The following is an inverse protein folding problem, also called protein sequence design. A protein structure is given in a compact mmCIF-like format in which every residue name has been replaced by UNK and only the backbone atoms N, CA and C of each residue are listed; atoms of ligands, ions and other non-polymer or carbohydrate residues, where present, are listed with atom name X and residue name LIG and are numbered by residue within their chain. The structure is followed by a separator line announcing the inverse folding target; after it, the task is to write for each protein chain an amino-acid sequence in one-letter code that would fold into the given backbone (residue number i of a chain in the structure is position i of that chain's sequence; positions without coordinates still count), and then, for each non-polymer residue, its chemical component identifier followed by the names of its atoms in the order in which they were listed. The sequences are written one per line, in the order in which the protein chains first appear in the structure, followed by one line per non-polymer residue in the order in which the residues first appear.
data_IF_783146601510
#
_entry.id   IF_783146601510
#
_cell.length_a   1.000
_cell.length_b   1.000
_cell.length_c   1.000
_cell.angle_alpha   90.00
_cell.angle_beta   90.00
_cell.angle_gamma   90.00
#
_symmetry.space_group_name_H-M   'P 1'
#
loop_
_entity.id
_entity.type
_entity.pdbx_description
1 polymer ?
#
# COMPACT_ATOMS: atom_id res chain seq x y z
N UNK A 1 1.07 8.16 3.01
CA UNK A 1 2.82 8.04 2.25
C UNK A 1 3.33 6.75 2.30
N UNK A 2 4.23 6.81 4.01
CA UNK A 2 5.03 5.78 3.70
C UNK A 2 5.14 4.38 3.51
N UNK A 3 3.54 4.17 4.19
CA UNK A 3 2.80 2.43 4.14
C UNK A 3 2.67 2.59 2.68
N UNK A 4 2.24 3.28 1.77
CA UNK A 4 1.91 3.64 0.08
C UNK A 4 3.06 3.10 -0.34
N UNK A 5 4.05 3.67 -0.32
CA UNK A 5 5.33 3.79 -0.98
C UNK A 5 6.04 2.17 -0.51
N UNK A 6 5.62 1.79 0.55
CA UNK A 6 6.13 -0.07 1.06
C UNK A 6 5.26 -0.51 0.52
N UNK A 7 4.15 -0.72 0.20
CA UNK A 7 3.13 -1.76 -0.36
C UNK A 7 3.53 -1.65 -2.10
N UNK A 8 3.79 -0.73 -2.88
CA UNK A 8 4.31 -0.91 -4.16
C UNK A 8 5.86 -1.70 -4.36
N UNK A 9 6.56 -1.66 -3.07
CA UNK A 9 7.80 -2.39 -3.34
C UNK A 9 7.75 -3.95 -2.94
N UNK A 10 6.64 -3.93 -1.89
CA UNK A 10 6.98 -5.40 -1.12
C UNK A 10 5.47 -5.79 -1.02
N UNK A 11 4.89 -7.01 -0.98
CA UNK A 11 3.71 -7.22 -1.16
C UNK A 11 2.50 -6.88 0.30
N UNK A 12 0.89 -6.52 0.18
CA UNK A 12 0.58 -5.40 0.77
C UNK A 12 0.22 -6.04 2.34
N UNK A 13 0.53 -7.31 2.56
CA UNK A 13 0.79 -8.05 4.25
C UNK A 13 1.78 -7.78 4.44
N UNK A 14 3.11 -7.57 4.02
CA UNK A 14 4.38 -7.18 4.47
C UNK A 14 4.36 -5.60 4.80
N UNK A 15 4.11 -4.83 3.68
CA UNK A 15 4.04 -3.23 4.08
C UNK A 15 2.98 -3.04 5.60
N UNK A 16 2.14 -3.71 5.50
CA UNK A 16 1.27 -3.50 7.00
C UNK A 16 1.75 -3.92 7.89
N UNK A 17 2.49 -5.28 7.76
CA UNK A 17 3.54 -5.95 9.26
C UNK A 17 4.41 -4.97 9.36
N UNK A 18 4.96 -4.28 8.53
CA UNK A 18 6.62 -3.40 8.70
C UNK A 18 5.48 -2.00 9.38
N UNK A 19 4.62 -1.39 8.76
CA UNK A 19 4.20 -0.09 8.90
C UNK A 19 3.52 -0.04 10.34
N UNK A 20 2.48 -1.02 10.81
CA UNK A 20 1.34 -1.19 11.96
C UNK A 20 2.39 -1.28 13.33
N UNK A 21 3.60 -1.61 13.87
CA UNK A 21 4.32 -1.58 14.51
C UNK A 21 4.45 0.19 15.19
N UNK A 22 5.02 0.96 14.30
CA UNK A 22 5.81 2.25 13.86
C UNK A 22 4.67 3.27 13.89
N UNK A 23 3.29 3.10 13.44
CA UNK A 23 2.09 3.25 13.72
C UNK A 23 1.85 3.19 14.93
N UNK A 24 1.56 2.49 15.81
CA UNK A 24 0.48 2.26 16.88
C UNK A 24 1.75 2.63 18.05
N UNK A 25 3.09 2.58 17.85
CA UNK A 25 4.61 3.41 18.68
C UNK A 25 3.83 4.90 18.35
N UNK A 26 3.90 5.23 17.70
CA UNK A 26 3.36 6.90 17.26
C UNK A 26 2.24 7.28 18.10
N UNK A 27 1.43 6.10 17.75
CA UNK A 27 -0.09 6.61 18.81
C UNK A 27 0.33 6.43 20.24
N UNK A 28 0.65 5.88 20.74
CA UNK A 28 1.20 5.33 22.50
C UNK A 28 2.24 6.46 22.60
N UNK A 29 2.80 6.63 21.79
CA UNK A 29 4.13 8.03 22.44
C UNK A 29 3.11 9.29 22.14
N UNK A 30 1.76 9.26 21.14
CA UNK A 30 1.26 11.34 21.88
C UNK A 30 0.10 10.79 22.25
N UNK A 31 0.26 9.67 23.53
CA UNK A 31 -1.10 9.29 23.78
C UNK A 31 -2.58 9.35 23.27
N UNK A 32 -2.50 9.10 22.46
CA UNK A 32 -3.71 9.17 21.43
C UNK A 32 -4.57 8.01 21.10
N UNK A 33 -5.52 7.95 20.81
CA UNK A 33 -6.27 6.64 20.40
C UNK A 33 -5.10 5.81 19.10
N UNK A 34 -4.96 4.64 19.37
CA UNK A 34 -4.17 3.93 18.31
C UNK A 34 -4.72 3.57 16.60
N UNK A 35 -6.27 3.38 17.37
CA UNK A 35 -7.65 2.95 16.31
C UNK A 35 -7.19 3.82 14.78
N UNK A 36 -7.03 5.42 14.58
CA UNK A 36 -6.84 6.09 13.62
C UNK A 36 -5.62 6.03 13.02
N UNK A 37 -4.30 5.24 13.69
CA UNK A 37 -2.89 4.85 12.81
C UNK A 37 -3.25 3.94 12.29
N UNK A 38 -3.52 2.47 13.16
CA UNK A 38 -3.98 1.65 12.88
C UNK A 38 -4.95 1.47 11.22
N UNK A 39 -5.76 2.52 10.99
CA UNK A 39 -6.81 2.65 10.31
C UNK A 39 -5.72 3.26 8.54
N UNK A 40 -5.43 3.92 9.60
CA UNK A 40 -4.12 4.77 8.22
C UNK A 40 -3.66 4.28 7.85
N UNK A 41 -2.54 3.20 8.42
CA UNK A 41 -1.68 1.86 7.68
C UNK A 41 -2.87 0.90 6.97
N UNK A 42 -3.61 0.41 7.43
CA UNK A 42 -4.58 -0.62 6.67
C UNK A 42 -4.81 -0.48 5.40
N UNK A 43 -5.09 1.21 5.41
CA UNK A 43 -5.61 1.66 3.77
C UNK A 43 -4.53 2.08 2.89
N UNK A 44 -3.48 2.25 3.41
CA UNK A 44 -2.01 2.81 2.67
C UNK A 44 -1.83 1.67 2.68
N UNK A 45 -1.67 0.20 3.18
CA UNK A 45 -1.01 -0.87 2.78
C UNK A 45 -2.14 -1.64 1.46
N UNK A 46 -3.23 -1.22 1.56
CA UNK A 46 -4.03 -1.61 0.60
C UNK A 46 -4.10 -1.06 -0.63
N UNK A 47 -3.38 0.51 -0.75
CA UNK A 47 -3.53 1.53 -1.81
C UNK A 47 -1.87 0.58 -3.00
N UNK A 48 -2.03 -0.31 -3.79
CA UNK A 48 -1.03 -1.23 -4.70
C UNK A 48 -1.91 -0.48 -6.05
N UNK A 49 -1.47 0.12 -6.13
CA UNK A 49 -1.84 1.05 -8.12
C UNK A 49 -0.81 0.61 -8.41
N UNK A 50 0.54 0.89 -8.30
CA UNK A 50 1.36 1.05 -9.26
C UNK A 50 2.22 -0.06 -9.40
N UNK A 51 2.09 -1.24 -8.56
CA UNK A 51 3.25 -2.48 -9.03
C UNK A 51 2.17 -3.42 -9.10
N UNK A 52 1.98 -4.19 -10.43
CA UNK A 52 1.57 -5.75 -10.46
C UNK A 52 1.65 -6.62 -9.19
N UNK A 53 2.60 -6.35 -8.27
CA UNK A 53 3.73 -7.33 -7.77
C UNK A 53 2.99 -6.99 -5.93
N UNK A 54 2.42 -5.86 -5.78
CA UNK A 54 1.92 -5.68 -4.84
C UNK A 54 0.63 -6.70 -4.25
N UNK A 55 0.01 -7.38 -4.73
CA UNK A 55 -1.27 -7.88 -4.90
C UNK A 55 -1.81 -9.50 -5.84
N UNK A 56 -1.73 -10.38 -5.56
CA UNK A 56 -2.23 -11.61 -6.27
C UNK A 56 -3.25 -11.51 -7.35
N UNK A 57 -4.18 -10.75 -6.69
CA UNK A 57 -5.42 -10.35 -8.15
C UNK A 57 -4.58 -9.76 -9.26
N UNK A 58 -3.72 -8.42 -8.90
CA UNK A 58 -3.08 -7.66 -9.66
C UNK A 58 -2.32 -8.50 -10.61
N UNK A 59 -1.43 -9.84 -9.90
CA UNK A 59 -0.30 -10.64 -10.65
C UNK A 59 -1.59 -11.12 -11.89
N UNK A 60 -2.28 -12.00 -11.15
CA UNK A 60 -3.05 -12.60 -12.11
C UNK A 60 -3.44 -12.11 -13.93
N UNK A 61 -4.21 -10.89 -13.42
CA UNK A 61 -4.56 -9.85 -13.86
C UNK A 61 -3.00 -9.41 -15.11
N UNK A 62 -2.32 -9.04 -14.73
CA UNK A 62 -0.95 -8.84 -15.16
C UNK A 62 -0.63 -9.91 -16.46
N UNK A 63 -0.67 -11.32 -15.91
CA UNK A 63 -0.21 -12.64 -16.65
C UNK A 63 -1.25 -12.78 -17.55
N UNK A 64 -2.68 -12.44 -17.53
CA UNK A 64 -3.72 -13.27 -18.45
C UNK A 64 -3.99 -11.96 -19.39
N UNK A 65 -3.88 -10.88 -18.83
CA UNK A 65 -4.01 -10.07 -19.82
C UNK A 65 -2.70 -9.53 -20.56
N UNK A 66 -1.78 -9.74 -20.56
CA UNK A 66 -0.71 -9.34 -21.14
C UNK A 66 0.31 -7.85 -20.84
N UNK A 67 -0.40 -7.40 -19.96
CA UNK A 67 -0.09 -5.69 -19.51
C UNK A 67 1.45 -6.12 -19.51
N UNK A 68 1.43 -4.77 -19.32
CA UNK A 68 3.42 -4.34 -19.25
C UNK A 68 3.43 -3.51 -17.80
N UNK A 69 4.73 -3.70 -17.14
CA UNK A 69 4.63 -2.89 -15.93
C UNK A 69 4.56 -1.44 -16.15
N UNK A 70 4.58 -1.32 -17.12
CA UNK A 70 4.36 0.63 -17.71
C UNK A 70 2.96 1.34 -17.95
N UNK A 71 2.66 0.10 -18.30
CA UNK A 71 0.47 -0.02 -18.28
C UNK A 71 0.20 0.08 -16.96
N UNK A 72 0.52 -0.15 -15.67
CA UNK A 72 0.03 -0.12 -14.33
C UNK A 72 0.67 0.95 -13.65
N UNK A 73 2.09 1.46 -14.31
CA UNK A 73 2.55 2.63 -13.65
C UNK A 73 1.66 3.71 -14.04
N UNK A 74 1.58 3.67 -15.33
CA UNK A 74 0.79 4.90 -15.87
C UNK A 74 -0.58 5.24 -14.95
N UNK A 75 -1.63 4.25 -14.95
CA UNK A 75 -2.37 4.41 -14.46
C UNK A 75 -2.55 4.77 -13.38
N UNK A 76 -1.49 3.91 -12.64
CA UNK A 76 -1.21 3.59 -10.71
C UNK A 76 -0.89 4.96 -10.04
N UNK A 77 -0.15 5.70 -10.50
CA UNK A 77 0.53 6.57 -9.78
C UNK A 77 -0.36 8.08 -10.21
N UNK A 78 -0.70 8.28 -10.89
CA UNK A 78 -1.86 9.24 -10.43
C UNK A 78 -3.00 9.22 -9.85
N UNK A 79 -3.56 7.63 -9.79
CA UNK A 79 -4.27 7.07 -8.74
C UNK A 79 -3.80 7.35 -7.20
N UNK A 80 -2.79 6.68 -7.34
CA UNK A 80 -1.91 6.88 -5.73
C UNK A 80 -1.39 8.24 -5.39
N UNK A 81 -1.38 9.00 -6.34
CA UNK A 81 -1.04 10.96 -6.01
C UNK A 81 -3.13 11.15 -5.42
N UNK A 82 -3.53 10.98 -6.03
CA UNK A 82 -5.30 10.96 -5.57
C UNK A 82 -5.43 10.72 -4.57
N UNK A 83 -5.27 9.46 -3.86
CA UNK A 83 -5.90 8.55 -2.85
C UNK A 83 -4.44 8.95 -1.81
N UNK A 84 -3.85 9.63 -1.77
CA UNK A 84 -2.68 10.02 -0.58
C UNK A 84 -2.95 11.23 -0.14
#
# INVERSE_FOLDING_TARGET
IMTLVLTELVTNNAAAALSFPIGYSMAVGYGVDPMPFIMAVLFGASASFISPYGYQTNLLVYSVGNYKLTDYVRIGVPISIVYS
#
